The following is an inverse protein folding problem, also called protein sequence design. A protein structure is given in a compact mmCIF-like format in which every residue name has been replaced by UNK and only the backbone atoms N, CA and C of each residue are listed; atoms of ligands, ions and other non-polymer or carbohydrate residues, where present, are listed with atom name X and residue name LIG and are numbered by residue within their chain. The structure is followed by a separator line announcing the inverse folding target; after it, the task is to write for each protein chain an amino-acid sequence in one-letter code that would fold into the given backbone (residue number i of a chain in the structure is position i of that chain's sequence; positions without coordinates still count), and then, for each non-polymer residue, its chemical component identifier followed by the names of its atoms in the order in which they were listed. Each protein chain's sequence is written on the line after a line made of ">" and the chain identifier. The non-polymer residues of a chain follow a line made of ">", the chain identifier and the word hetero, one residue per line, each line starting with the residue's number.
data_IF_304152661865
#
_entry.id   IF_304152661865
#
_cell.length_a   1.000
_cell.length_b   1.000
_cell.length_c   1.000
_cell.angle_alpha   90.00
_cell.angle_beta   90.00
_cell.angle_gamma   90.00
#
_symmetry.space_group_name_H-M   'P 1'
#
loop_
_entity.id
_entity.type
_entity.pdbx_description
1 polymer ?
#
# COMPACT_ATOMS: atom_id res chain seq x y z
N UNK A 1 -17.85 2.00 1.84
CA UNK A 1 -18.47 2.92 0.64
C UNK A 1 -17.08 2.76 -0.61
N UNK A 2 -16.02 2.76 -0.36
CA UNK A 2 -15.00 2.57 -1.55
C UNK A 2 -14.60 0.90 -2.06
N UNK A 3 -14.30 0.36 -1.48
CA UNK A 3 -14.13 -1.40 -1.57
C UNK A 3 -15.19 -1.11 -2.32
N UNK A 4 -16.74 -1.21 -2.29
CA UNK A 4 -17.86 -1.84 -3.14
C UNK A 4 -17.38 -1.21 -4.23
N UNK A 5 -17.02 0.00 -4.36
CA UNK A 5 -16.76 0.94 -5.74
C UNK A 5 -15.57 -0.11 -6.69
N UNK A 6 -14.41 0.02 -5.82
CA UNK A 6 -13.34 -0.66 -6.67
C UNK A 6 -13.35 -2.13 -7.17
N UNK A 7 -14.01 -2.89 -6.10
CA UNK A 7 -15.26 -4.53 -6.49
C UNK A 7 -15.86 -4.25 -8.06
N UNK A 8 -16.20 -2.96 -8.05
CA UNK A 8 -17.09 -3.52 -9.40
C UNK A 8 -16.28 -2.73 -10.10
N UNK A 9 -15.73 -2.16 -10.17
CA UNK A 9 -15.25 -1.22 -11.20
C UNK A 9 -13.84 -2.60 -11.87
N UNK A 10 -12.85 -2.92 -10.53
CA UNK A 10 -12.15 -4.05 -11.01
C UNK A 10 -12.64 -5.36 -11.94
N UNK A 11 -14.34 -5.69 -11.20
CA UNK A 11 -14.79 -6.71 -11.84
C UNK A 11 -15.20 -6.36 -13.38
N UNK A 12 -16.08 -5.29 -13.48
CA UNK A 12 -16.16 -4.37 -15.46
C UNK A 12 -15.07 -4.48 -15.82
N UNK A 13 -13.55 -4.19 -15.65
CA UNK A 13 -12.53 -4.42 -16.41
C UNK A 13 -11.92 -5.90 -17.13
N UNK A 14 -12.52 -6.12 -15.53
CA UNK A 14 -12.06 -7.85 -16.27
C UNK A 14 -13.23 -8.45 -17.14
N UNK A 15 -14.60 -8.54 -17.06
CA UNK A 15 -15.43 -8.61 -17.70
C UNK A 15 -15.26 -7.94 -19.24
N UNK A 16 -14.75 -6.93 -19.73
CA UNK A 16 -14.66 -6.16 -20.57
C UNK A 16 -13.25 -7.15 -21.47
N UNK A 17 -12.41 -7.70 -21.33
CA UNK A 17 -11.48 -8.61 -21.53
C UNK A 17 -12.01 -9.98 -21.88
N UNK A 18 -12.78 -10.40 -21.36
CA UNK A 18 -13.37 -11.47 -21.05
C UNK A 18 -13.50 -12.77 -22.78
N UNK A 19 -13.28 -11.76 -23.54
CA UNK A 19 -12.83 -12.19 -24.80
C UNK A 19 -11.60 -12.45 -25.22
N UNK A 20 -10.72 -11.84 -25.12
CA UNK A 20 -9.64 -11.68 -25.35
C UNK A 20 -8.60 -12.89 -24.36
N UNK A 21 -9.54 -13.02 -22.85
CA UNK A 21 -8.86 -14.55 -22.40
C UNK A 21 -9.63 -15.67 -22.86
N UNK A 22 -10.60 -16.02 -23.53
CA UNK A 22 -10.83 -16.99 -24.15
C UNK A 22 -10.62 -17.38 -25.55
N UNK A 23 -10.26 -16.31 -25.92
CA UNK A 23 -8.95 -16.36 -27.30
C UNK A 23 -7.59 -16.80 -26.46
N UNK A 24 -7.34 -16.41 -25.53
CA UNK A 24 -5.36 -16.90 -25.40
C UNK A 24 -5.80 -18.14 -24.38
N UNK A 25 -7.12 -18.89 -23.74
CA UNK A 25 -7.49 -19.75 -24.10
C UNK A 25 -7.37 -20.94 -24.97
N UNK A 26 -8.05 -20.65 -25.52
CA UNK A 26 -8.03 -21.11 -27.05
C UNK A 26 -6.77 -21.45 -27.55
N UNK A 27 -5.71 -20.43 -27.20
CA UNK A 27 -3.83 -21.04 -27.74
C UNK A 27 -3.39 -21.42 -27.27
N UNK A 28 -4.52 -22.35 -25.77
CA UNK A 28 -3.44 -23.06 -24.58
C UNK A 28 -2.85 -22.24 -23.38
N UNK A 29 -3.26 -21.14 -23.48
CA UNK A 29 -2.63 -20.56 -22.16
C UNK A 29 -3.23 -21.16 -21.02
N UNK A 30 -1.97 -20.96 -20.25
CA UNK A 30 -2.08 -21.72 -18.38
C UNK A 30 -3.26 -20.55 -18.22
N UNK A 31 -4.21 -20.40 -16.86
CA UNK A 31 -5.10 -19.88 -16.31
C UNK A 31 -4.16 -18.72 -15.40
N UNK A 32 -2.59 -19.30 -15.24
CA UNK A 32 -1.57 -18.17 -14.80
C UNK A 32 -1.25 -17.12 -15.20
N UNK A 33 -1.24 -17.17 -16.81
CA UNK A 33 -1.10 -16.27 -17.81
C UNK A 33 -1.92 -15.14 -17.68
N UNK A 34 -3.56 -15.65 -17.29
CA UNK A 34 -4.32 -14.67 -17.41
C UNK A 34 -4.25 -13.91 -16.09
N UNK A 35 -4.14 -13.82 -14.77
CA UNK A 35 -3.56 -13.63 -13.74
C UNK A 35 -2.91 -12.62 -13.84
N UNK A 36 -1.50 -12.61 -14.31
CA UNK A 36 -0.56 -11.93 -14.03
C UNK A 36 -0.64 -10.28 -14.56
N UNK A 37 -1.58 -10.20 -15.32
CA UNK A 37 -1.49 -8.59 -15.69
C UNK A 37 -2.40 -8.11 -14.42
N UNK A 38 -3.66 -8.65 -13.65
CA UNK A 38 -4.57 -8.28 -12.78
C UNK A 38 -3.82 -7.86 -11.67
N UNK A 39 -2.93 -8.96 -11.86
CA UNK A 39 -1.96 -8.75 -10.48
C UNK A 39 -1.30 -7.69 -10.05
N UNK A 40 -0.34 -7.49 -11.24
CA UNK A 40 0.62 -6.08 -11.32
C UNK A 40 -0.45 -4.80 -11.62
N UNK A 41 -1.14 -4.70 -12.04
CA UNK A 41 -1.84 -3.81 -12.05
C UNK A 41 -2.06 -3.32 -10.79
N UNK A 42 -2.63 -4.13 -10.09
CA UNK A 42 -3.15 -4.11 -8.14
C UNK A 42 -1.90 -3.61 -7.86
N UNK A 43 -0.63 -4.32 -8.30
CA UNK A 43 0.63 -3.97 -6.99
C UNK A 43 1.22 -2.72 -7.67
N UNK A 44 1.35 -2.50 -8.66
CA UNK A 44 1.08 -1.18 -9.31
C UNK A 44 0.41 0.25 -8.68
N UNK A 45 -0.56 0.20 -8.58
CA UNK A 45 -1.80 0.98 -7.75
C UNK A 45 -0.97 1.12 -6.29
N UNK A 46 -1.12 -0.12 -6.10
CA UNK A 46 -0.73 -0.09 -4.58
C UNK A 46 0.37 0.63 -4.18
N UNK A 47 1.48 0.35 -5.00
CA UNK A 47 2.91 1.26 -4.55
C UNK A 47 2.32 1.94 -4.68
N UNK A 48 2.06 3.00 -5.19
CA UNK A 48 1.45 4.54 -5.74
C UNK A 48 0.67 4.95 -4.91
N UNK A 49 -0.29 4.34 -4.00
CA UNK A 49 -1.37 5.08 -3.16
C UNK A 49 -0.18 5.03 -1.81
N UNK A 50 0.44 3.66 -1.59
CA UNK A 50 1.32 4.22 -0.25
C UNK A 50 2.56 4.89 -0.17
N UNK A 51 2.76 5.28 -1.53
CA UNK A 51 3.71 6.29 -1.90
C UNK A 51 3.35 7.74 -1.01
N UNK A 52 1.87 7.95 -1.89
CA UNK A 52 1.11 9.60 -1.78
C UNK A 52 0.42 9.56 -0.85
N UNK A 53 -0.02 8.39 0.40
CA UNK A 53 0.00 8.67 1.41
C UNK A 53 0.47 8.43 2.45
N UNK A 54 1.88 8.24 2.26
CA UNK A 54 2.91 8.19 3.28
C UNK A 54 3.26 9.75 3.03
N UNK A 55 3.42 10.09 1.15
CA UNK A 55 4.26 11.31 1.36
C UNK A 55 3.10 12.51 1.98
N UNK A 56 2.05 12.88 1.76
CA UNK A 56 1.25 13.53 2.72
C UNK A 56 1.45 13.57 3.75
N UNK A 57 1.16 12.31 4.81
CA UNK A 57 1.58 12.14 6.47
C UNK A 57 2.89 13.09 6.73
N UNK A 58 3.79 12.73 5.80
CA UNK A 58 4.92 13.18 5.95
C UNK A 58 5.03 15.01 5.56
N UNK A 59 4.46 15.26 5.13
CA UNK A 59 4.19 16.74 4.59
C UNK A 59 3.26 17.50 5.84
N UNK A 60 2.33 16.92 6.42
CA UNK A 60 1.19 17.24 7.59
C UNK A 60 2.24 17.61 8.90
N UNK A 61 3.04 16.35 8.93
CA UNK A 61 4.14 16.18 9.99
C UNK A 61 4.84 17.29 9.99
N UNK A 62 5.54 17.56 9.25
CA UNK A 62 6.52 19.03 9.01
C UNK A 62 6.10 20.05 9.45
N UNK A 63 4.54 20.22 8.82
CA UNK A 63 3.81 21.42 9.46
C UNK A 63 3.48 21.57 10.36
N UNK A 64 3.05 20.14 11.20
CA UNK A 64 2.80 20.80 12.52
C UNK A 64 3.93 20.18 13.13
N UNK A 65 5.05 20.21 13.03
CA UNK A 65 6.29 20.03 13.92
C UNK A 65 6.56 21.61 14.66
N UNK A 66 6.33 22.45 14.10
CA UNK A 66 6.84 23.69 15.01
C UNK A 66 5.33 23.74 16.06
N UNK A 67 4.26 23.57 15.72
CA UNK A 67 3.29 23.09 17.03
C UNK A 67 3.41 22.37 17.63
N UNK A 68 3.90 21.24 17.55
CA UNK A 68 4.32 19.82 18.41
C UNK A 68 5.54 20.29 19.29
N UNK A 69 5.96 21.39 18.66
CA UNK A 69 7.35 21.59 19.74
C UNK A 69 6.83 22.35 20.70
N UNK A 70 6.40 23.23 20.57
CA UNK A 70 5.79 23.95 22.06
C UNK A 70 4.61 23.69 22.97
N UNK A 71 3.59 22.25 22.29
CA UNK A 71 2.83 21.66 23.22
C UNK A 71 3.74 20.65 23.91
N UNK A 72 4.60 19.61 23.48
CA UNK A 72 5.26 18.75 24.00
C UNK A 72 6.80 19.17 25.10
N UNK A 73 6.75 20.46 24.77
CA UNK A 73 8.44 21.45 25.39
C UNK A 73 8.31 20.70 27.26
N UNK A 74 7.29 19.64 27.70
CA UNK A 74 7.37 19.24 28.81
C UNK A 74 7.13 17.91 28.96
N UNK A 75 7.79 17.12 27.79
CA UNK A 75 8.00 15.45 28.04
C UNK A 75 9.46 15.26 27.31
N UNK A 76 9.78 13.82 28.39
CA UNK A 76 11.35 13.55 28.27
C UNK A 76 11.03 12.50 26.50
N UNK A 77 12.42 12.94 26.14
CA UNK A 77 12.59 12.19 24.71
C UNK A 77 11.96 11.01 24.87
N UNK A 78 11.27 10.69 23.94
CA UNK A 78 10.42 9.18 23.99
C UNK A 78 11.34 8.43 23.03
N UNK A 79 12.21 7.26 23.27
CA UNK A 79 13.24 6.15 22.77
C UNK A 79 12.70 5.45 23.07
N UNK A 80 12.89 4.02 21.71
CA UNK A 80 12.32 2.44 21.50
C UNK A 80 12.84 2.52 21.40
N UNK A 81 13.64 1.32 22.50
CA UNK A 81 14.53 0.32 21.97
C UNK A 81 14.31 -0.75 21.63
N UNK A 82 14.24 -1.45 20.39
CA UNK A 82 13.51 -2.22 19.56
C UNK A 82 15.28 -2.90 18.81
N UNK A 83 15.49 -4.34 19.17
CA UNK A 83 17.02 -4.76 18.84
C UNK A 83 17.85 -3.82 18.88
N UNK A 84 18.92 -3.36 19.80
CA UNK A 84 19.97 -2.20 19.73
C UNK A 84 20.03 -1.05 19.37
N UNK A 85 19.16 -0.73 18.53
CA UNK A 85 18.77 0.57 18.04
C UNK A 85 17.91 1.03 18.58
N UNK A 86 18.49 2.54 19.48
CA UNK A 86 17.40 3.15 19.74
C UNK A 86 16.70 4.32 19.23
N UNK A 87 15.71 4.12 18.50
CA UNK A 87 14.81 4.85 17.88
C UNK A 87 14.13 5.67 18.67
N UNK A 88 14.74 6.95 18.55
CA UNK A 88 13.99 8.43 19.34
C UNK A 88 12.77 8.86 18.18
N UNK A 89 12.08 8.41 18.45
CA UNK A 89 10.57 8.78 18.49
C UNK A 89 10.19 10.39 18.56
N UNK A 90 10.47 10.85 19.70
CA UNK A 90 10.17 12.62 19.86
C UNK A 90 11.58 12.68 19.95
N UNK A 91 12.81 13.80 19.59
CA UNK A 91 11.69 14.82 18.57
C UNK A 91 11.87 14.33 17.23
N UNK A 92 10.62 14.04 16.40
CA UNK A 92 11.04 14.09 15.11
C UNK A 92 12.17 13.31 14.45
N UNK A 93 12.76 12.52 14.00
CA UNK A 93 14.16 11.92 13.21
C UNK A 93 13.65 11.89 12.16
N UNK A 94 14.14 11.96 11.25
CA UNK A 94 14.42 11.44 9.59
C UNK A 94 14.93 9.91 9.96
N UNK A 95 15.45 9.26 11.00
CA UNK A 95 15.22 8.25 10.54
C UNK A 95 14.10 7.41 10.65
N UNK A 96 12.69 7.87 11.83
CA UNK A 96 11.92 6.69 12.26
C UNK A 96 10.43 7.36 11.37
N UNK A 97 11.28 9.09 10.31
CA UNK A 97 9.96 8.95 9.08
C UNK A 97 10.36 7.44 8.19
N UNK A 98 11.86 7.26 7.87
CA UNK A 98 11.99 6.28 6.92
C UNK A 98 11.98 5.24 7.07
N UNK A 99 12.12 4.29 8.29
CA UNK A 99 11.46 3.15 8.79
C UNK A 99 10.34 2.89 8.58
N UNK A 100 9.14 4.17 9.50
CA UNK A 100 8.11 3.93 9.43
C UNK A 100 7.34 3.76 7.72
N UNK A 101 7.95 4.66 7.00
CA UNK A 101 7.75 4.61 5.88
C UNK A 101 7.85 2.79 5.07
N UNK A 102 8.99 2.40 5.17
CA UNK A 102 9.14 1.57 5.02
C UNK A 102 8.09 0.47 5.37
N UNK A 103 8.01 0.26 6.84
CA UNK A 103 6.94 -0.66 7.50
C UNK A 103 5.58 -0.47 6.66
N UNK A 104 5.40 0.95 6.35
CA UNK A 104 4.00 1.14 5.92
C UNK A 104 3.71 0.39 4.44
N UNK A 105 4.62 0.73 3.47
CA UNK A 105 4.49 0.51 2.31
C UNK A 105 4.31 -1.21 1.97
N UNK A 106 5.68 -1.68 3.14
CA UNK A 106 5.46 -3.43 2.98
C UNK A 106 4.31 -4.08 3.58
N UNK A 107 3.87 -3.36 4.64
CA UNK A 107 2.41 -3.58 4.51
C UNK A 107 1.00 -3.62 3.65
N UNK A 108 1.22 -2.29 3.32
CA UNK A 108 0.39 -2.02 2.20
C UNK A 108 0.41 -2.80 0.92
N UNK A 109 2.11 -3.27 0.39
CA UNK A 109 2.01 -4.22 -0.72
C UNK A 109 1.34 -5.62 -0.31
N UNK A 110 1.42 -5.86 1.03
CA UNK A 110 0.83 -7.48 1.00
C UNK A 110 -0.20 -7.15 1.56
N UNK A 111 -0.62 -5.89 1.74
CA UNK A 111 -2.74 -6.03 1.46
C UNK A 111 -3.07 -6.27 0.26
N UNK A 112 -2.29 -5.44 -0.69
CA UNK A 112 -3.02 -5.49 -2.25
C UNK A 112 -2.63 -6.42 -2.58
N UNK A 113 -1.45 -7.41 -2.77
CA UNK A 113 -1.10 -8.83 -3.50
C UNK A 113 -2.17 -10.05 -2.48
N UNK A 114 -2.59 -9.58 -1.32
CA UNK A 114 -4.02 -10.41 -0.54
C UNK A 114 -5.24 -10.08 -1.41
N UNK A 115 -5.52 -9.08 -1.63
CA UNK A 115 -7.02 -8.69 -2.03
C UNK A 115 -6.65 -9.06 -3.74
N UNK A 116 -5.51 -9.22 -4.56
CA UNK A 116 -5.58 -9.03 -6.10
C UNK A 116 -5.88 -10.57 -5.86
N UNK A 117 -4.97 -11.48 -5.53
CA UNK A 117 -5.27 -12.99 -5.30
C UNK A 117 -6.63 -13.18 -4.54
N UNK A 118 -7.48 -12.93 -3.88
CA UNK A 118 -8.70 -13.04 -3.40
C UNK A 118 -9.91 -12.48 -4.65
N UNK A 119 -9.43 -11.40 -5.08
CA UNK A 119 -10.27 -11.11 -6.16
C UNK A 119 -10.55 -12.33 -7.67
N UNK A 120 -9.01 -12.27 -7.64
CA UNK A 120 -8.59 -13.32 -8.78
C UNK A 120 -9.61 -14.79 -8.57
N UNK A 121 -9.56 -15.33 -7.34
CA UNK A 121 -10.00 -16.35 -7.12
C UNK A 121 -11.41 -16.62 -7.03
N UNK A 122 -12.25 -15.65 -7.09
CA UNK A 122 -13.36 -15.04 -7.51
C UNK A 122 -13.87 -15.52 -8.51
N UNK A 123 -13.38 -14.91 -9.57
CA UNK A 123 -13.90 -14.97 -10.48
C UNK A 123 -13.30 -15.63 -11.70
N UNK A 124 -12.23 -16.78 -11.35
CA UNK A 124 -11.70 -18.04 -12.25
C UNK A 124 -11.50 -18.82 -11.34
#
# INVERSE_FOLDING_TARGET
>A
MSIIVMATTTSFKTALKKEDIALQRLLGATNFYIRKPFIAESVFLGIIASICANSSIAVILLSLNSFLSIFLSGLPKLSVNMLNMSLQVWPFNLMFIVVTFGLTTLFGLIISLVASLSATNRYL
#
